data_IF_744492136705
#
_entry.id   IF_744492136705
#
_cell.length_a   1.000
_cell.length_b   1.000
_cell.length_c   1.000
_cell.angle_alpha   90.00
_cell.angle_beta   90.00
_cell.angle_gamma   90.00
#
_symmetry.space_group_name_H-M   'P 1'
#
loop_
_entity.id
_entity.type
_entity.pdbx_description
1 polymer ?
#
# COMPACT_ATOMS: atom_id res chain seq x y z
N UNK A 1 6.76 -39.85 -31.72
CA UNK A 1 6.45 -37.95 -31.50
C UNK A 1 4.70 -37.71 -31.29
N UNK A 2 4.05 -38.97 -31.27
CA UNK A 2 2.42 -38.01 -30.72
C UNK A 2 2.33 -38.14 -29.24
N UNK A 3 3.08 -38.89 -28.80
CA UNK A 3 2.78 -38.92 -26.98
C UNK A 3 3.58 -37.58 -26.72
N UNK A 4 5.11 -37.01 -26.92
CA UNK A 4 4.88 -35.73 -26.30
C UNK A 4 3.96 -34.37 -26.41
N UNK A 5 3.62 -34.61 -27.95
CA UNK A 5 2.08 -33.59 -28.05
C UNK A 5 1.38 -33.58 -26.93
N UNK A 6 0.99 -34.60 -26.57
CA UNK A 6 -0.43 -34.89 -25.64
C UNK A 6 0.06 -34.36 -24.12
N UNK A 7 1.28 -34.56 -23.93
CA UNK A 7 1.78 -34.22 -22.52
C UNK A 7 1.95 -32.70 -22.53
N UNK A 8 2.93 -32.03 -23.40
CA UNK A 8 2.64 -30.63 -23.59
C UNK A 8 1.24 -30.24 -23.83
N UNK A 9 0.49 -30.42 -24.70
CA UNK A 9 -0.63 -29.66 -24.46
C UNK A 9 -1.70 -30.15 -23.48
N UNK A 10 -1.50 -30.63 -22.74
CA UNK A 10 -1.50 -31.17 -20.98
C UNK A 10 -1.75 -30.02 -20.01
N UNK A 11 -0.21 -30.19 -20.26
CA UNK A 11 1.09 -29.36 -19.27
C UNK A 11 0.43 -27.81 -19.49
N UNK A 12 0.46 -27.02 -20.77
CA UNK A 12 -0.12 -25.81 -21.33
C UNK A 12 -1.55 -25.58 -20.90
N UNK A 13 -2.35 -26.38 -21.17
CA UNK A 13 -3.83 -26.35 -20.35
C UNK A 13 -4.00 -25.97 -18.78
N UNK A 14 -3.19 -26.79 -18.37
CA UNK A 14 -2.79 -26.77 -16.67
C UNK A 14 -2.80 -25.40 -16.05
N UNK A 15 -1.45 -25.00 -16.77
CA UNK A 15 -0.95 -23.58 -16.43
C UNK A 15 -1.57 -22.59 -17.11
N UNK A 16 -2.37 -22.34 -18.01
CA UNK A 16 -3.01 -21.26 -18.60
C UNK A 16 -4.31 -21.30 -17.20
N UNK A 17 -5.10 -22.71 -17.20
CA UNK A 17 -6.18 -23.24 -15.95
C UNK A 17 -5.64 -22.54 -14.70
N UNK A 18 -4.39 -22.81 -14.68
CA UNK A 18 -3.87 -22.46 -13.08
C UNK A 18 -3.59 -20.64 -13.28
N UNK A 19 -3.22 -20.09 -13.92
CA UNK A 19 -3.05 -18.50 -14.65
C UNK A 19 -4.30 -17.32 -14.39
N UNK A 20 -5.58 -18.20 -14.62
CA UNK A 20 -6.65 -17.81 -15.00
C UNK A 20 -7.21 -17.64 -13.50
N UNK A 21 -6.76 -18.67 -12.34
CA UNK A 21 -7.33 -18.64 -11.55
C UNK A 21 -6.62 -17.53 -10.66
N UNK A 22 -5.42 -17.60 -10.60
CA UNK A 22 -4.44 -16.68 -10.07
C UNK A 22 -4.71 -15.16 -10.30
N UNK A 23 -5.43 -15.24 -11.33
CA UNK A 23 -5.72 -13.76 -11.80
C UNK A 23 -7.01 -13.59 -10.89
N UNK A 24 -7.58 -14.29 -10.74
CA UNK A 24 -9.16 -13.91 -9.88
C UNK A 24 -8.81 -13.62 -8.07
N UNK A 25 -7.32 -14.16 -7.98
CA UNK A 25 -6.95 -13.73 -6.60
C UNK A 25 -6.90 -12.81 -6.39
N UNK A 26 -7.33 -11.51 -5.36
CA UNK A 26 -7.04 -10.00 -5.47
C UNK A 26 -5.45 -10.14 -4.90
N UNK A 27 -4.72 -10.18 -5.52
CA UNK A 27 -3.15 -10.20 -5.57
C UNK A 27 -2.92 -8.45 -6.24
N UNK A 28 -2.38 -7.62 -5.24
CA UNK A 28 -2.65 -6.38 -5.88
C UNK A 28 -3.10 -5.50 -5.16
N UNK A 29 -4.42 -5.81 -4.44
CA UNK A 29 -5.30 -5.29 -3.71
C UNK A 29 -4.89 -4.44 -2.07
N UNK A 30 -3.09 -4.16 -1.92
CA UNK A 30 -2.95 -3.86 -0.76
C UNK A 30 -3.48 -2.72 -0.25
N UNK A 31 -3.70 -1.46 -1.12
CA UNK A 31 -4.26 -0.29 -0.41
C UNK A 31 -4.90 -0.31 0.77
N UNK A 32 -6.12 -1.42 0.44
CA UNK A 32 -7.51 -1.57 1.76
C UNK A 32 -6.82 -2.56 2.39
N UNK A 33 -5.49 -3.06 2.62
CA UNK A 33 -5.48 -4.09 3.83
C UNK A 33 -4.73 -2.80 5.57
N UNK A 34 -5.04 -3.52 6.35
CA UNK A 34 -5.10 -2.37 7.61
C UNK A 34 -3.17 -2.53 7.78
N UNK A 35 -2.53 -3.39 7.15
CA UNK A 35 -1.08 -3.21 7.55
C UNK A 35 -0.67 -2.09 6.63
N UNK A 36 -0.82 -2.22 5.03
CA UNK A 36 -0.48 -1.20 4.51
C UNK A 36 -1.28 0.03 4.06
N UNK A 37 -2.17 0.35 5.51
CA UNK A 37 -2.91 1.54 5.69
C UNK A 37 -1.68 2.06 6.63
N UNK A 38 -1.64 1.22 7.45
CA UNK A 38 -0.67 1.66 8.86
C UNK A 38 0.21 2.23 8.13
N UNK A 39 0.74 1.74 7.57
CA UNK A 39 2.38 1.86 6.74
C UNK A 39 2.13 3.42 5.94
N UNK A 40 1.08 3.12 5.00
CA UNK A 40 1.11 4.68 4.76
C UNK A 40 1.14 5.65 5.58
N UNK A 41 -0.11 5.76 6.89
CA UNK A 41 -0.07 6.60 7.73
C UNK A 41 1.28 7.18 8.42
N UNK A 42 1.75 6.03 8.72
CA UNK A 42 3.46 5.71 9.34
C UNK A 42 4.04 7.39 8.36
N UNK A 43 4.23 6.60 7.09
CA UNK A 43 4.89 7.32 5.92
C UNK A 43 3.95 8.78 6.05
N UNK A 44 3.17 9.03 5.68
CA UNK A 44 2.34 10.37 6.04
C UNK A 44 3.11 11.22 7.29
N UNK A 45 3.01 10.66 8.12
CA UNK A 45 3.46 11.19 9.63
C UNK A 45 4.55 11.77 9.34
N UNK A 46 5.67 10.96 9.17
CA UNK A 46 7.06 11.03 8.96
C UNK A 46 7.36 12.42 8.05
N UNK A 47 6.76 12.18 6.70
CA UNK A 47 6.53 13.67 5.57
C UNK A 47 5.76 14.54 6.09
N UNK A 48 5.01 15.02 6.77
CA UNK A 48 4.93 15.71 7.87
C UNK A 48 5.96 15.97 8.73
N UNK A 49 6.15 15.46 9.21
CA UNK A 49 7.16 15.44 10.33
C UNK A 49 8.77 16.52 9.95
N UNK A 50 9.01 15.80 8.67
CA UNK A 50 9.63 16.43 7.76
C UNK A 50 9.69 17.91 7.62
N UNK A 51 8.40 18.45 6.92
CA UNK A 51 7.74 19.57 6.54
C UNK A 51 7.89 20.25 7.38
N UNK A 52 7.69 19.69 8.67
CA UNK A 52 7.38 20.79 9.67
C UNK A 52 9.01 21.28 10.41
N UNK A 53 9.98 20.30 10.20
CA UNK A 53 11.28 20.85 10.41
C UNK A 53 11.55 21.64 9.41
N UNK A 54 11.60 21.49 8.24
CA UNK A 54 11.70 22.38 6.90
C UNK A 54 11.20 24.30 7.14
N UNK A 55 10.01 23.96 7.33
CA UNK A 55 9.24 24.81 7.68
C UNK A 55 9.24 25.66 8.72
N UNK A 56 9.72 24.88 9.58
CA UNK A 56 9.88 25.78 11.26
C UNK A 56 8.61 25.88 11.97
N UNK A 57 7.54 24.99 11.61
CA UNK A 57 6.19 24.93 12.36
C UNK A 57 6.43 23.94 13.25
N UNK A 58 6.18 24.49 14.59
CA UNK A 58 6.39 23.71 16.23
C UNK A 58 4.98 22.86 16.31
N UNK A 59 5.53 21.62 16.72
CA UNK A 59 3.84 20.39 16.96
C UNK A 59 3.59 20.95 18.19
N UNK A 60 2.46 21.34 18.44
CA UNK A 60 1.90 21.69 19.96
C UNK A 60 1.59 20.73 20.48
N UNK A 61 2.01 20.78 21.83
CA UNK A 61 2.33 20.23 22.91
C UNK A 61 0.86 19.72 23.79
N UNK A 62 -0.47 20.89 23.39
CA UNK A 62 -1.83 20.17 23.73
C UNK A 62 -2.51 19.40 22.91
N UNK A 63 -2.48 19.55 21.35
CA UNK A 63 -2.98 18.01 20.51
C UNK A 63 -2.17 17.40 20.25
N UNK A 64 -0.85 17.90 20.02
CA UNK A 64 0.48 16.64 19.23
C UNK A 64 -0.05 16.89 17.67
N UNK A 65 -0.49 17.88 17.20
CA UNK A 65 -0.45 17.91 15.55
C UNK A 65 0.22 19.45 15.25
N UNK A 66 0.79 19.38 14.07
CA UNK A 66 0.86 20.63 13.37
C UNK A 66 0.49 21.60 13.00
N UNK A 67 0.53 23.45 13.24
CA UNK A 67 -0.42 24.21 12.60
C UNK A 67 0.69 25.17 13.24
N UNK A 68 0.24 26.30 12.23
CA UNK A 68 1.02 27.50 12.28
C UNK A 68 0.89 27.94 13.63
N UNK A 69 1.05 28.75 14.06
CA UNK A 69 0.90 29.58 15.00
C UNK A 69 -0.01 30.96 15.48
N UNK A 70 -0.51 31.00 14.13
CA UNK A 70 -1.95 31.90 13.88
C UNK A 70 -3.29 30.95 13.70
N UNK A 71 -3.01 29.87 13.56
CA UNK A 71 -4.65 28.52 13.51
C UNK A 71 -4.71 28.63 15.14
N UNK A 72 -5.74 29.18 15.23
CA UNK A 72 -6.40 28.87 16.51
C UNK A 72 -6.99 27.28 16.81
N UNK A 73 -6.64 27.37 18.05
CA UNK A 73 -6.32 26.35 18.41
C UNK A 73 -7.62 25.72 19.12
N UNK A 74 -8.15 24.76 17.98
CA UNK A 74 -9.90 24.32 18.64
C UNK A 74 -9.54 22.92 18.79
N UNK A 75 -10.13 22.57 19.94
CA UNK A 75 -10.35 21.02 20.60
C UNK A 75 -10.77 20.26 20.04
#
# INVERSE_FOLDING_TARGET
MIESTGVITALAMALFGVAAMLRLLPVGSCPECGHCRLEQLRKEAELEARAARFYGIPRCASCGRYHEPSEDHRP
#
